data_IF_200051510635
#
_entry.id   IF_200051510635
#
_cell.length_a   1.000
_cell.length_b   1.000
_cell.length_c   1.000
_cell.angle_alpha   90.00
_cell.angle_beta   90.00
_cell.angle_gamma   90.00
#
_symmetry.space_group_name_H-M   'P 1'
#
loop_
_entity.id
_entity.type
_entity.pdbx_description
1 polymer ?
#
# COMPACT_ATOMS: atom_id res chain seq x y z
N UNK A 1 -25.09 4.75 6.46
CA UNK A 1 -23.21 4.57 6.21
C UNK A 1 -22.76 5.42 5.45
N UNK A 2 -21.68 5.85 5.59
CA UNK A 2 -20.47 6.70 4.70
C UNK A 2 -19.52 5.79 4.63
N UNK A 3 -19.79 5.43 3.14
CA UNK A 3 -18.69 4.37 2.66
C UNK A 3 -17.58 5.16 1.61
N UNK A 4 -16.29 5.19 2.53
CA UNK A 4 -16.01 6.29 1.59
C UNK A 4 -14.31 6.84 2.61
N UNK A 5 -13.23 6.56 1.90
CA UNK A 5 -11.81 7.72 2.96
C UNK A 5 -12.50 9.40 3.46
N UNK A 6 -12.40 9.51 4.56
CA UNK A 6 -12.22 11.21 5.25
C UNK A 6 -10.79 11.89 4.92
N UNK A 7 -11.05 13.18 5.33
CA UNK A 7 -9.67 13.77 5.33
C UNK A 7 -8.87 13.15 6.48
N UNK A 8 -7.22 13.04 5.78
CA UNK A 8 -6.42 12.40 6.49
C UNK A 8 -6.54 11.19 6.51
N UNK A 9 -7.21 10.24 6.14
CA UNK A 9 -7.38 8.78 5.72
C UNK A 9 -6.30 8.10 5.19
N UNK A 10 -5.76 9.13 3.91
CA UNK A 10 -4.54 8.87 2.98
C UNK A 10 -2.97 9.33 3.57
N UNK A 11 -2.07 8.21 4.23
CA UNK A 11 -0.81 8.00 4.56
C UNK A 11 -0.03 8.24 3.33
N UNK A 12 0.69 8.98 3.20
CA UNK A 12 1.75 9.01 1.95
C UNK A 12 3.01 9.63 2.33
N UNK A 13 4.22 9.62 1.13
CA UNK A 13 5.26 10.76 1.62
C UNK A 13 5.33 12.15 1.98
N UNK A 14 4.13 12.57 1.39
CA UNK A 14 3.54 14.16 2.09
C UNK A 14 2.77 14.80 3.27
N UNK A 15 2.29 13.47 3.58
CA UNK A 15 1.69 12.80 4.80
C UNK A 15 2.01 12.14 5.65
N UNK A 16 2.78 11.85 6.28
CA UNK A 16 3.35 9.92 6.86
C UNK A 16 2.91 9.45 7.56
N UNK A 17 1.90 10.17 8.60
CA UNK A 17 0.94 10.17 9.70
C UNK A 17 -0.46 10.04 9.72
N UNK A 18 -1.48 9.16 10.04
CA UNK A 18 -2.31 9.11 10.04
C UNK A 18 -3.14 9.92 11.36
N UNK A 19 -4.12 10.62 11.32
CA UNK A 19 -4.63 11.91 12.65
C UNK A 19 -4.87 10.66 13.82
N UNK A 20 -5.08 9.94 13.68
CA UNK A 20 -5.29 8.65 15.03
C UNK A 20 -4.08 8.27 15.42
N UNK A 21 -3.08 8.55 15.17
CA UNK A 21 -1.22 8.22 15.07
C UNK A 21 -0.83 6.82 15.25
N UNK A 22 -2.30 6.08 14.55
CA UNK A 22 -2.10 4.33 14.70
C UNK A 22 -1.47 3.97 13.59
N UNK A 23 -1.32 4.98 12.29
CA UNK A 23 -1.29 4.15 11.01
C UNK A 23 0.71 5.32 10.75
N UNK A 24 1.20 5.16 10.54
CA UNK A 24 2.65 5.79 9.99
C UNK A 24 3.34 4.93 8.85
N UNK A 25 3.72 6.38 7.34
CA UNK A 25 5.19 5.45 7.11
C UNK A 25 6.49 6.00 7.96
N UNK A 26 7.30 4.81 7.79
CA UNK A 26 8.73 5.23 9.15
C UNK A 26 9.98 5.91 8.14
N UNK A 27 9.87 5.91 6.54
CA UNK A 27 10.64 6.86 5.61
C UNK A 27 10.23 6.72 3.95
N UNK A 28 11.07 7.56 3.41
CA UNK A 28 10.73 7.41 1.93
C UNK A 28 12.29 6.60 1.37
N UNK A 29 12.30 5.87 1.34
CA UNK A 29 13.36 5.66 0.47
C UNK A 29 13.78 5.77 -1.04
N UNK A 30 14.23 6.80 -1.42
CA UNK A 30 13.86 6.56 -3.17
C UNK A 30 14.58 6.25 -3.66
N UNK A 31 15.53 5.71 -3.33
CA UNK A 31 16.90 5.16 -4.41
C UNK A 31 16.88 3.45 -4.16
N UNK A 32 15.54 2.78 -3.60
CA UNK A 32 16.08 1.19 -3.09
C UNK A 32 16.96 0.44 -2.42
N UNK A 33 17.88 1.36 -1.90
CA UNK A 33 19.36 0.54 -2.04
C UNK A 33 19.39 0.43 -0.29
N UNK A 34 19.83 -0.43 -0.14
CA UNK A 34 20.06 -1.18 1.28
C UNK A 34 19.63 -2.40 0.75
N UNK A 35 19.64 -3.53 1.88
CA UNK A 35 18.81 -4.82 1.99
C UNK A 35 17.89 -5.11 3.27
N UNK A 36 17.04 -5.35 2.43
CA UNK A 36 15.72 -5.59 3.33
C UNK A 36 14.66 -4.52 3.07
N UNK A 37 13.71 -4.34 3.52
CA UNK A 37 12.30 -3.01 3.16
C UNK A 37 12.54 -1.70 2.93
N UNK A 38 12.54 -1.73 1.85
CA UNK A 38 13.07 -0.20 1.26
C UNK A 38 11.94 0.70 2.15
N UNK A 39 10.73 0.70 2.73
CA UNK A 39 9.78 1.29 3.24
C UNK A 39 8.97 0.38 3.87
N UNK A 40 8.69 1.07 5.02
CA UNK A 40 7.52 0.55 6.16
C UNK A 40 6.43 1.12 6.26
N UNK A 41 5.41 0.70 6.62
CA UNK A 41 4.53 1.17 7.18
C UNK A 41 3.63 0.56 8.46
N UNK A 42 3.77 1.00 9.28
CA UNK A 42 3.44 0.74 10.76
C UNK A 42 2.08 1.05 10.91
N UNK A 43 1.21 -0.50 11.18
CA UNK A 43 -0.34 -0.29 11.67
C UNK A 43 -0.40 -1.24 13.06
N UNK A 44 -1.19 0.12 13.97
CA UNK A 44 -1.87 -0.28 15.10
C UNK A 44 -2.80 -0.93 15.38
N UNK A 45 -3.28 -1.66 14.68
CA UNK A 45 -4.30 -2.79 13.99
C UNK A 45 -5.40 -2.60 15.25
N UNK A 46 -4.88 -3.17 16.56
CA UNK A 46 -6.14 -3.20 17.94
C UNK A 46 -6.62 -1.80 18.30
N UNK A 47 -5.50 -0.62 17.88
CA UNK A 47 -6.14 0.77 18.31
C UNK A 47 -6.77 1.20 17.65
N UNK A 48 -7.06 0.80 16.04
CA UNK A 48 -7.83 1.59 15.29
C UNK A 48 -9.63 1.43 16.03
N UNK A 49 -9.85 2.57 15.58
CA UNK A 49 -11.62 2.41 16.05
C UNK A 49 -12.43 1.17 15.04
N UNK A 50 -13.57 0.80 15.47
CA UNK A 50 -14.46 -0.06 14.68
C UNK A 50 -14.95 0.42 13.73
N UNK A 51 -15.04 1.88 13.09
CA UNK A 51 -15.34 2.39 12.08
C UNK A 51 -14.54 1.82 11.12
N UNK A 52 -13.22 1.60 11.01
CA UNK A 52 -12.40 1.23 10.33
C UNK A 52 -12.39 -0.18 9.53
N UNK A 53 -12.76 -0.52 8.55
CA UNK A 53 -13.08 -1.95 7.84
C UNK A 53 -12.10 -2.19 7.61
N UNK A 54 -11.11 -1.65 6.46
CA UNK A 54 -10.08 -2.20 5.15
C UNK A 54 -9.26 -1.03 6.03
N UNK A 55 -8.10 -1.66 5.28
CA UNK A 55 -6.75 -0.32 4.79
C UNK A 55 -6.44 -0.90 3.60
N UNK A 56 -6.35 -0.19 2.46
CA UNK A 56 -5.10 -0.59 1.16
C UNK A 56 -4.12 -0.14 1.32
N UNK A 57 -3.05 -1.34 0.83
CA UNK A 57 -1.39 -0.43 0.62
C UNK A 57 -1.40 -0.43 -0.88
N UNK A 58 -1.08 0.80 -1.27
CA UNK A 58 -0.81 1.27 -2.97
C UNK A 58 0.63 1.19 -3.24
N UNK A 59 1.12 1.21 -4.04
CA UNK A 59 2.43 1.37 -4.30
C UNK A 59 2.30 1.94 -5.74
N UNK A 60 3.15 3.09 -5.90
CA UNK A 60 3.72 3.43 -7.40
C UNK A 60 4.97 3.98 -7.17
N UNK A 61 5.24 4.31 -8.49
CA UNK A 61 6.41 4.27 -9.23
C UNK A 61 6.35 6.05 -9.13
N UNK A 62 7.40 6.78 -8.37
CA UNK A 62 7.46 8.27 -8.45
C UNK A 62 7.66 8.63 -10.08
N UNK A 63 6.86 9.36 -10.83
CA UNK A 63 7.56 9.57 -12.44
C UNK A 63 7.14 8.82 -12.92
N UNK A 64 6.98 7.42 -13.27
CA UNK A 64 7.06 6.22 -13.44
C UNK A 64 6.83 6.90 -15.42
N UNK A 65 5.60 7.51 -15.24
CA UNK A 65 5.27 7.72 -16.73
C UNK A 65 6.36 8.31 -17.46
N UNK A 66 7.12 9.66 -16.84
CA UNK A 66 7.58 10.50 -17.27
C UNK A 66 8.93 9.93 -17.73
N UNK A 67 9.51 8.66 -16.60
CA UNK A 67 10.81 8.34 -16.77
C UNK A 67 10.79 7.32 -17.18
N UNK A 68 9.53 6.57 -17.58
CA UNK A 68 9.38 5.48 -18.41
C UNK A 68 9.75 4.13 -17.87
N UNK A 69 9.64 4.26 -16.53
CA UNK A 69 9.52 3.12 -15.71
C UNK A 69 8.05 2.34 -15.01
N UNK A 70 8.17 1.49 -15.27
CA UNK A 70 6.86 0.53 -14.68
C UNK A 70 7.48 -0.81 -13.85
N UNK A 71 6.53 -1.51 -13.47
CA UNK A 71 6.83 -2.73 -12.77
C UNK A 71 7.62 -3.75 -13.38
N UNK A 72 6.82 -4.13 -14.33
CA UNK A 72 7.95 -5.08 -15.09
C UNK A 72 9.31 -4.69 -15.27
N UNK A 73 9.89 -3.59 -14.92
CA UNK A 73 11.20 -3.35 -15.24
C UNK A 73 11.92 -3.29 -13.82
N UNK A 74 11.23 -3.46 -12.36
CA UNK A 74 11.64 -3.38 -11.55
C UNK A 74 11.78 -5.20 -10.92
N UNK A 75 13.27 -5.42 -10.58
CA UNK A 75 13.95 -6.70 -10.31
C UNK A 75 13.47 -6.43 -8.38
N UNK A 76 13.04 -8.08 -7.73
CA UNK A 76 13.03 -8.22 -6.41
C UNK A 76 12.47 -6.99 -5.36
N UNK A 77 11.28 -6.69 -6.63
CA UNK A 77 9.39 -5.68 -6.09
C UNK A 77 8.85 -7.01 -5.40
N UNK A 78 8.68 -6.57 -3.81
CA UNK A 78 8.29 -7.29 -2.61
C UNK A 78 7.31 -6.73 -1.58
N UNK A 79 6.33 -7.17 -1.33
CA UNK A 79 5.73 -6.59 -0.27
C UNK A 79 5.79 -8.06 1.01
N UNK A 80 5.68 -7.43 2.30
CA UNK A 80 5.50 -8.39 3.34
C UNK A 80 4.68 -7.64 4.47
N UNK A 81 3.65 -8.85 4.73
CA UNK A 81 3.24 -8.63 6.54
C UNK A 81 4.29 -8.84 7.46
N UNK A 82 4.53 -8.19 8.50
CA UNK A 82 5.42 -8.65 9.65
C UNK A 82 5.07 -8.83 10.87
N UNK A 83 4.56 -9.12 11.86
CA UNK A 83 3.93 -8.82 13.28
C UNK A 83 4.87 -8.31 14.36
N UNK A 84 4.58 -7.61 15.21
CA UNK A 84 5.50 -7.22 16.34
C UNK A 84 6.52 -7.92 16.80
N UNK A 85 6.46 -9.07 16.70
CA UNK A 85 7.96 -10.02 16.75
C UNK A 85 8.50 -10.09 15.88
N UNK A 86 8.62 -9.47 14.58
CA UNK A 86 9.60 -9.96 13.56
C UNK A 86 9.26 -11.02 12.95
N UNK A 87 7.99 -11.67 12.78
CA UNK A 87 7.71 -12.74 12.46
C UNK A 87 6.98 -12.57 11.13
N UNK A 88 7.62 -12.52 9.62
CA UNK A 88 7.17 -12.63 8.32
C UNK A 88 5.35 -13.17 8.62
N UNK A 89 4.77 -12.75 8.69
CA UNK A 89 3.31 -13.35 8.23
C UNK A 89 2.51 -13.78 7.33
N UNK A 90 3.10 -13.29 5.95
CA UNK A 90 2.70 -13.12 4.33
C UNK A 90 4.09 -12.29 3.32
N UNK A 91 4.01 -13.00 2.74
CA UNK A 91 5.30 -12.29 1.61
C UNK A 91 4.63 -12.17 0.12
N UNK A 92 4.95 -11.16 -0.85
CA UNK A 92 4.40 -11.54 -1.77
C UNK A 92 5.19 -10.86 -3.24
N UNK A 93 5.91 -11.50 -3.69
CA UNK A 93 6.39 -11.14 -4.81
C UNK A 93 6.35 -10.97 -6.16
N UNK A 94 6.43 -9.72 -7.24
CA UNK A 94 6.12 -9.40 -7.93
C UNK A 94 7.37 -9.36 -9.17
N UNK A 95 8.22 -9.67 -9.10
CA UNK A 95 9.57 -9.92 -9.56
C UNK A 95 9.29 -10.49 -10.99
N UNK A 96 9.47 -10.12 -12.35
CA UNK A 96 9.33 -10.81 -13.74
C UNK A 96 8.31 -11.24 -14.30
N UNK A 97 7.13 -10.24 -13.75
CA UNK A 97 5.79 -11.00 -14.45
C UNK A 97 5.36 -9.72 -15.15
N UNK A 98 5.74 -10.30 -16.84
CA UNK A 98 5.11 -9.67 -17.31
C UNK A 98 4.15 -8.82 -17.79
N UNK A 99 2.65 -9.35 -16.87
CA UNK A 99 1.19 -8.61 -16.80
C UNK A 99 2.15 -6.84 -16.47
N UNK A 100 2.86 -6.89 -15.73
CA UNK A 100 3.01 -5.35 -14.70
C UNK A 100 4.23 -4.64 -16.14
N UNK A 101 4.05 -5.17 -17.45
CA UNK A 101 4.73 -3.99 -18.28
C UNK A 101 3.57 -3.34 -18.57
N UNK A 102 4.39 -1.39 -18.43
CA UNK A 102 3.54 -0.28 -18.58
C UNK A 102 2.61 -0.26 -17.29
N UNK A 103 2.68 -0.73 -16.60
CA UNK A 103 2.13 -0.35 -14.76
C UNK A 103 2.75 0.12 -13.73
N UNK A 104 2.11 1.23 -13.84
CA UNK A 104 2.89 2.10 -13.14
C UNK A 104 2.65 2.59 -11.39
N UNK A 105 1.44 1.80 -11.11
CA UNK A 105 1.06 1.52 -9.37
C UNK A 105 -0.17 0.30 -9.47
N UNK A 106 0.14 -0.16 -8.29
CA UNK A 106 -0.88 -1.19 -7.86
C UNK A 106 -1.58 -1.02 -6.98
N UNK A 107 -2.65 -1.61 -6.71
CA UNK A 107 -3.21 -1.75 -4.88
C UNK A 107 -2.62 -3.31 -4.80
N UNK A 108 -1.18 -3.21 -3.97
CA UNK A 108 -0.48 -4.02 -3.14
C UNK A 108 -1.56 -5.53 -2.58
N UNK A 109 -1.64 -4.69 -1.54
CA UNK A 109 -2.45 -5.99 -0.52
C UNK A 109 -3.72 -4.95 -0.01
N UNK A 110 -4.45 -5.80 0.84
CA UNK A 110 -5.35 -4.91 1.68
C UNK A 110 -5.45 -5.96 3.13
N UNK A 111 -5.46 -5.00 4.29
CA UNK A 111 -6.17 -5.07 5.26
C UNK A 111 -7.87 -5.42 6.04
N UNK A 112 -8.20 -6.15 5.93
CA UNK A 112 -9.75 -6.04 6.37
C UNK A 112 -10.23 -6.93 7.63
N UNK A 113 -11.09 -6.17 7.98
CA UNK A 113 -12.03 -7.17 9.59
C UNK A 113 -12.56 -8.30 8.83
N UNK A 114 -12.68 -9.26 9.74
CA UNK A 114 -13.67 -10.43 8.99
C UNK A 114 -14.08 -10.92 10.44
N UNK A 115 -15.05 -10.99 11.01
CA UNK A 115 -15.88 -11.09 12.52
C UNK A 115 -14.20 -10.77 13.85
N UNK A 116 -14.57 -9.60 13.74
CA UNK A 116 -13.80 -9.23 14.53
C UNK A 116 -12.18 -8.63 14.56
N UNK A 117 -11.48 -9.67 13.61
CA UNK A 117 -10.28 -10.15 13.56
C UNK A 117 -9.77 -9.33 11.96
N UNK A 118 -8.27 -8.73 12.60
CA UNK A 118 -7.49 -8.35 10.94
C UNK A 118 -7.51 -9.73 10.34
N UNK A 119 -7.79 -9.73 9.40
CA UNK A 119 -6.81 -10.57 8.32
C UNK A 119 -5.93 -9.48 6.72
N UNK A 120 -5.09 -10.49 6.53
CA UNK A 120 -4.09 -9.69 5.59
C UNK A 120 -4.63 -10.35 4.03
N UNK A 121 -4.69 -9.89 3.23
CA UNK A 121 -4.53 -10.46 1.73
C UNK A 121 -3.97 -9.79 0.80
N UNK A 122 -2.97 -10.07 -0.12
CA UNK A 122 -2.53 -9.79 -1.55
C UNK A 122 -3.34 -9.58 -2.24
N UNK A 123 -3.37 -8.48 -3.23
CA UNK A 123 -4.32 -8.34 -4.18
C UNK A 123 -3.58 -8.43 -5.82
N UNK A 124 -2.19 -7.47 -5.87
CA UNK A 124 -1.71 -7.28 -6.61
C UNK A 124 -2.35 -7.08 -8.02
N UNK A 125 -3.22 -5.79 -8.27
CA UNK A 125 -4.27 -5.39 -9.03
C UNK A 125 -3.56 -4.02 -9.60
N UNK A 126 -2.60 -4.03 -11.16
CA UNK A 126 -1.70 -2.92 -11.39
C UNK A 126 -2.57 -2.21 -12.16
N UNK A 127 -2.32 -1.44 -12.40
CA UNK A 127 -3.13 0.49 -13.09
C UNK A 127 -1.85 0.61 -13.68
N UNK A 128 -2.12 1.26 -15.11
CA UNK A 128 -1.17 2.12 -15.97
C UNK A 128 -1.00 3.82 -15.31
N UNK A 129 -1.62 4.19 -14.26
CA UNK A 129 -1.34 5.44 -13.94
C UNK A 129 -0.30 5.06 -12.60
N UNK A 130 0.71 6.41 -12.77
CA UNK A 130 1.55 7.10 -11.70
C UNK A 130 0.99 7.48 -10.53
N UNK A 131 -0.41 8.00 -10.99
CA UNK A 131 -1.04 8.23 -9.86
C UNK A 131 -2.08 7.92 -9.07
N UNK A 132 -1.74 7.53 -7.79
CA UNK A 132 -2.45 6.75 -6.71
C UNK A 132 -3.83 7.48 -6.91
N UNK A 133 -4.31 8.95 -7.06
CA UNK A 133 -5.20 9.97 -6.57
C UNK A 133 -6.53 8.81 -7.53
N UNK A 134 -6.07 8.36 -8.98
CA UNK A 134 -6.57 8.10 -9.81
C UNK A 134 -7.29 6.07 -9.31
N UNK A 135 -6.46 6.18 -8.32
CA UNK A 135 -6.73 4.13 -8.17
C UNK A 135 -8.13 4.93 -7.01
N UNK A 136 -7.71 5.85 -5.32
CA UNK A 136 -8.36 5.83 -5.15
C UNK A 136 -9.88 6.59 -5.01
N UNK A 137 -9.66 7.12 -6.19
CA UNK A 137 -10.87 7.59 -6.67
C UNK A 137 -12.24 6.81 -6.52
N UNK A 138 -12.09 5.03 -6.94
CA UNK A 138 -12.87 4.15 -6.39
C UNK A 138 -13.20 3.68 -4.94
N UNK A 139 -12.72 4.52 -4.37
CA UNK A 139 -13.03 4.23 -2.40
C UNK A 139 -13.41 5.97 -1.85
N UNK A 140 -13.73 6.82 -2.66
CA UNK A 140 -13.51 7.97 -2.16
C UNK A 140 -15.21 8.54 -2.81
N UNK A 141 -16.28 7.79 -2.30
CA UNK A 141 -17.69 7.81 -2.83
C UNK A 141 -18.00 7.22 -4.34
N UNK A 142 -18.79 5.97 -4.16
CA UNK A 142 -19.86 5.67 -4.94
C UNK A 142 -21.12 6.68 -4.54
N UNK A 143 -21.63 7.53 -5.71
CA UNK A 143 -22.69 7.70 -5.36
C UNK A 143 -23.78 6.56 -6.03
#
# INVERSE_FOLDING_TARGET
QQKGLQEGDIVFFNSLKHPSGHIWLTGDNRTGAGDGDDEQIIVKLDSLDQKFQKILFVVSIYQGKQNNQHFGMVENAFIRAVDNKGKEIAKYSLSGDSTFNGMCSMIFAEMYRHNDDWKFRAIGEPYQTDNFVEILKKYVYNN
#
